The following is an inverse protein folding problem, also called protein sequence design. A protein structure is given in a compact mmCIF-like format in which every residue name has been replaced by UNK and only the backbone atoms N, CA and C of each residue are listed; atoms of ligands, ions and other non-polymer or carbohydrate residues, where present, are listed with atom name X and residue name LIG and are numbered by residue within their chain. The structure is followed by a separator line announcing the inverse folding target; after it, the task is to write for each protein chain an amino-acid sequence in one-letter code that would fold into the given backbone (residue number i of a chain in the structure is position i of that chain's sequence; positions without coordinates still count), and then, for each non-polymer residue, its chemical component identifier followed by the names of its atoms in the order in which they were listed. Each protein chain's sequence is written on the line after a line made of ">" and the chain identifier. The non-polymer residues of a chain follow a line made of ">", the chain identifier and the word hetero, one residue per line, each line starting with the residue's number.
data_IF_311512311055
#
_entry.id   IF_311512311055
#
_cell.length_a   1.000
_cell.length_b   1.000
_cell.length_c   1.000
_cell.angle_alpha   90.00
_cell.angle_beta   90.00
_cell.angle_gamma   90.00
#
_symmetry.space_group_name_H-M   'P 1'
#
loop_
_entity.id
_entity.type
_entity.pdbx_description
1 polymer ?
#
# COMPACT_ATOMS: atom_id res chain seq x y z
N UNK A 1 38.66 -46.77 13.22
CA UNK A 1 37.16 -46.45 12.40
C UNK A 1 36.92 -45.74 13.83
N UNK A 2 35.95 -45.20 12.84
CA UNK A 2 35.39 -43.91 13.41
C UNK A 2 33.75 -44.06 13.69
N UNK A 3 33.42 -44.07 15.13
CA UNK A 3 31.96 -44.07 15.21
C UNK A 3 31.49 -42.70 14.89
N UNK A 4 30.00 -42.92 14.25
CA UNK A 4 29.08 -41.56 14.16
C UNK A 4 28.57 -41.04 15.28
N UNK A 5 28.72 -39.99 15.52
CA UNK A 5 28.29 -39.49 16.49
C UNK A 5 26.39 -39.17 16.06
N UNK A 6 26.40 -39.93 17.55
CA UNK A 6 24.27 -39.74 17.40
C UNK A 6 23.80 -38.19 17.70
N UNK A 7 22.99 -37.94 16.68
CA UNK A 7 22.43 -36.43 17.14
C UNK A 7 21.50 -36.88 18.16
N UNK A 8 21.86 -35.90 19.30
CA UNK A 8 20.52 -36.01 20.24
C UNK A 8 19.28 -35.85 19.75
N UNK A 9 18.10 -36.68 20.43
CA UNK A 9 16.75 -36.43 20.34
C UNK A 9 16.41 -35.12 19.75
N UNK A 10 16.57 -34.30 21.15
CA UNK A 10 16.72 -32.79 21.23
C UNK A 10 17.45 -31.96 19.72
N UNK A 11 18.45 -31.96 19.49
CA UNK A 11 18.70 -31.60 17.94
C UNK A 11 17.54 -32.28 17.23
N UNK A 12 17.42 -33.46 16.61
CA UNK A 12 16.57 -34.29 16.26
C UNK A 12 15.58 -33.64 15.93
N UNK A 13 14.93 -33.49 16.47
CA UNK A 13 13.53 -32.62 17.05
C UNK A 13 14.00 -30.71 16.35
N UNK A 14 15.12 -29.94 17.01
CA UNK A 14 15.09 -28.83 16.43
C UNK A 14 15.10 -28.34 14.85
N UNK A 15 16.20 -30.09 14.02
CA UNK A 15 16.30 -29.59 12.78
C UNK A 15 15.30 -29.89 12.34
N UNK A 16 14.18 -31.01 12.64
CA UNK A 16 12.88 -30.87 12.39
C UNK A 16 11.98 -30.20 12.11
N UNK A 17 11.55 -29.61 13.23
CA UNK A 17 11.12 -28.48 13.30
C UNK A 17 11.45 -27.08 12.56
N UNK A 18 12.82 -27.02 12.21
CA UNK A 18 13.57 -25.89 11.10
C UNK A 18 13.13 -26.22 9.66
N UNK A 19 13.25 -27.78 9.58
CA UNK A 19 13.33 -28.38 8.27
C UNK A 19 11.69 -28.48 7.68
N UNK A 20 10.51 -28.59 8.93
CA UNK A 20 9.33 -28.32 8.40
C UNK A 20 8.85 -26.88 8.36
N UNK A 21 9.65 -26.20 8.77
CA UNK A 21 9.44 -24.29 8.49
C UNK A 21 9.57 -24.04 7.26
N UNK A 22 10.84 -24.18 7.05
CA UNK A 22 11.46 -24.68 5.55
C UNK A 22 10.93 -25.02 4.34
N UNK A 23 10.22 -26.36 4.15
CA UNK A 23 9.24 -27.27 3.85
C UNK A 23 8.24 -26.40 3.53
N UNK A 24 7.10 -25.81 5.11
CA UNK A 24 6.51 -24.91 4.48
C UNK A 24 6.32 -23.37 3.54
N UNK A 25 7.47 -23.28 4.03
CA UNK A 25 7.95 -21.80 3.69
C UNK A 25 8.46 -22.24 2.11
N UNK A 26 8.96 -23.23 1.43
CA UNK A 26 9.15 -23.42 0.23
C UNK A 26 8.45 -24.01 -0.88
N UNK A 27 6.95 -24.95 -0.25
CA UNK A 27 6.10 -25.54 -0.87
C UNK A 27 4.53 -25.34 -0.24
N UNK A 28 4.69 -23.25 -0.15
CA UNK A 28 3.64 -22.53 0.14
C UNK A 28 3.26 -22.51 -1.65
N UNK A 29 2.21 -22.85 -2.18
CA UNK A 29 1.83 -22.95 -3.42
C UNK A 29 1.85 -21.36 -4.32
N UNK A 30 2.55 -21.42 -4.85
CA UNK A 30 2.60 -20.34 -5.92
C UNK A 30 0.77 -19.58 -5.82
N UNK A 31 -0.19 -20.17 -5.68
CA UNK A 31 -1.73 -20.01 -6.07
C UNK A 31 -1.56 -18.08 -5.63
N UNK A 32 -0.80 -17.47 -4.44
CA UNK A 32 -0.90 -16.23 -3.99
C UNK A 32 -0.69 -15.15 -5.18
N UNK A 33 -1.51 -14.52 -6.22
CA UNK A 33 -1.15 -13.87 -6.88
C UNK A 33 -1.52 -12.75 -5.78
N UNK A 34 -0.20 -11.89 -5.27
CA UNK A 34 -0.26 -10.41 -4.18
C UNK A 34 -0.68 -10.97 -2.70
N UNK A 35 0.19 -12.13 -1.82
CA UNK A 35 0.05 -12.03 -0.45
C UNK A 35 0.34 -10.63 0.01
N UNK A 36 1.55 -10.26 -0.64
CA UNK A 36 1.85 -9.02 0.32
C UNK A 36 1.95 -7.84 -0.74
N UNK A 37 1.82 -7.69 -1.53
CA UNK A 37 1.86 -6.43 -2.33
C UNK A 37 0.46 -6.33 -3.03
N UNK A 38 -0.28 -5.16 -3.04
CA UNK A 38 -1.74 -4.50 -3.28
C UNK A 38 -1.40 -5.23 -5.10
N UNK A 39 -2.76 -5.62 -5.05
CA UNK A 39 -3.38 -5.92 -7.08
C UNK A 39 -2.90 -4.94 -7.49
N UNK A 40 -2.17 -5.14 -9.01
CA UNK A 40 -1.84 -4.31 -9.89
C UNK A 40 -2.52 -4.99 -11.52
N UNK A 41 -1.71 -4.38 -12.82
CA UNK A 41 -2.40 -4.61 -13.71
C UNK A 41 -3.52 -4.49 -14.74
N UNK A 42 -4.36 -3.71 -13.57
CA UNK A 42 -5.56 -3.06 -14.52
C UNK A 42 -5.93 -1.73 -14.53
N UNK A 43 -4.52 -0.95 -14.17
CA UNK A 43 -4.49 0.80 -14.70
C UNK A 43 -2.88 0.91 -14.20
N UNK A 44 -2.63 1.97 -15.06
CA UNK A 44 -1.34 2.54 -14.63
C UNK A 44 -0.98 3.48 -13.24
N UNK A 45 -2.29 3.53 -12.35
CA UNK A 45 -2.27 4.18 -11.11
C UNK A 45 -2.30 2.81 -10.06
N UNK A 46 -2.64 1.49 -10.53
CA UNK A 46 -2.61 0.13 -9.97
C UNK A 46 -1.07 -0.45 -9.77
N UNK A 47 0.07 -0.22 -10.61
CA UNK A 47 1.13 -0.72 -11.14
C UNK A 47 1.78 0.66 -10.05
N UNK A 48 1.86 1.89 -10.21
CA UNK A 48 2.13 2.66 -9.14
C UNK A 48 1.92 2.50 -8.55
N UNK A 49 0.95 2.26 -7.55
CA UNK A 49 0.96 2.29 -5.89
C UNK A 49 1.30 0.57 -5.46
N UNK A 50 1.35 -0.33 -6.25
CA UNK A 50 2.67 -1.57 -6.41
C UNK A 50 3.93 -1.24 -6.20
N UNK A 51 4.14 -0.45 -6.79
CA UNK A 51 5.70 -0.25 -7.32
C UNK A 51 6.29 0.80 -5.50
N UNK A 52 5.70 1.37 -5.45
CA UNK A 52 5.56 2.58 -3.76
C UNK A 52 4.96 1.62 -2.75
N UNK A 53 4.48 0.48 -2.66
CA UNK A 53 4.55 -0.61 -1.39
C UNK A 53 5.60 -1.50 -1.81
N UNK A 54 5.90 -1.68 -2.92
CA UNK A 54 6.94 -2.86 -2.71
C UNK A 54 8.69 -1.53 -1.99
N UNK A 55 8.40 -0.82 -2.40
CA UNK A 55 9.38 0.51 -2.07
C UNK A 55 9.45 0.96 -0.54
N UNK A 56 8.28 0.93 -0.08
CA UNK A 56 8.27 1.28 1.76
C UNK A 56 7.98 0.11 2.63
N UNK A 57 7.65 -1.18 1.60
CA UNK A 57 7.85 -2.20 2.30
C UNK A 57 9.35 -3.07 2.90
N UNK A 58 10.51 -2.37 1.36
CA UNK A 58 11.31 -2.77 1.48
C UNK A 58 12.36 -1.55 2.80
N UNK A 59 12.09 -0.52 2.86
CA UNK A 59 12.75 0.67 3.93
C UNK A 59 12.03 -0.12 5.35
N UNK A 60 10.97 -0.39 5.74
CA UNK A 60 10.36 -0.51 6.64
C UNK A 60 11.12 -2.16 7.22
N UNK A 61 10.86 -3.08 6.41
CA UNK A 61 11.96 -4.41 6.21
C UNK A 61 13.53 -4.17 6.83
N UNK A 62 14.32 -3.06 6.15
CA UNK A 62 15.93 -2.48 6.87
C UNK A 62 15.61 -2.33 8.49
N UNK A 63 14.66 -1.03 8.68
CA UNK A 63 14.68 -0.37 9.69
C UNK A 63 14.51 -1.65 10.57
N UNK A 64 13.04 -2.57 10.49
CA UNK A 64 12.66 -3.88 11.29
C UNK A 64 13.77 -4.57 11.62
N UNK A 65 14.42 -5.01 10.54
CA UNK A 65 15.91 -5.54 11.30
C UNK A 65 17.05 -5.19 11.94
N UNK A 66 16.66 -3.57 12.05
CA UNK A 66 17.67 -2.94 12.53
C UNK A 66 17.06 -2.80 13.67
N UNK A 67 16.16 -2.78 14.43
CA UNK A 67 15.13 -3.07 15.37
C UNK A 67 15.18 -4.08 16.66
N UNK A 68 14.77 -4.97 15.24
CA UNK A 68 14.94 -6.15 16.18
C UNK A 68 15.89 -7.02 16.36
N UNK A 69 17.31 -6.37 15.46
CA UNK A 69 18.69 -6.84 15.33
C UNK A 69 19.44 -6.29 16.78
N UNK A 70 19.34 -5.26 17.06
CA UNK A 70 19.54 -5.07 18.49
C UNK A 70 18.55 -5.32 19.95
N UNK A 71 17.23 -6.03 19.74
CA UNK A 71 16.51 -6.05 20.77
C UNK A 71 17.37 -7.46 20.56
N UNK A 72 17.48 -8.62 19.81
CA UNK A 72 17.86 -9.84 20.00
C UNK A 72 19.85 -9.99 20.42
N UNK A 73 20.26 -9.35 19.95
CA UNK A 73 21.55 -8.48 20.46
C UNK A 73 21.49 -8.62 21.97
N UNK A 74 20.48 -8.12 22.67
CA UNK A 74 20.81 -7.53 23.58
C UNK A 74 19.99 -8.57 24.61
N UNK A 75 18.98 -9.46 24.03
CA UNK A 75 18.86 -10.11 24.54
C UNK A 75 20.06 -11.46 24.78
N UNK A 76 20.65 -11.60 23.90
CA UNK A 76 21.78 -12.59 23.74
C UNK A 76 22.79 -12.11 24.47
N UNK A 77 22.86 -11.15 24.45
CA UNK A 77 24.41 -10.37 25.05
C UNK A 77 24.46 -10.21 26.31
N UNK A 78 23.41 -9.52 26.88
CA UNK A 78 23.10 -9.26 28.17
C UNK A 78 21.96 -10.03 29.17
N UNK A 79 22.13 -11.69 28.40
CA UNK A 79 21.63 -12.46 29.16
C UNK A 79 22.00 -12.96 30.67
N UNK A 80 20.90 -13.16 31.49
CA UNK A 80 21.13 -12.98 32.72
C UNK A 80 22.14 -14.12 33.31
N UNK A 81 22.91 -13.59 33.82
CA UNK A 81 24.23 -14.64 35.38
C UNK A 81 24.01 -15.21 36.59
N UNK A 82 24.23 -16.40 37.04
CA UNK A 82 24.28 -16.21 38.41
C UNK A 82 25.42 -14.98 39.00
N UNK A 83 25.51 -14.38 40.13
CA UNK A 83 26.67 -13.51 40.60
C UNK A 83 26.76 -12.79 40.00
N UNK A 84 26.18 -11.92 38.89
CA UNK A 84 26.90 -10.59 37.83
C UNK A 84 26.04 -9.56 38.31
N UNK A 85 26.15 -8.83 38.25
CA UNK A 85 25.31 -7.73 38.95
C UNK A 85 25.47 -6.37 37.81
N UNK A 86 24.25 -6.26 37.34
CA UNK A 86 24.19 -5.20 36.10
C UNK A 86 24.66 -3.96 36.46
N UNK A 87 25.69 -2.94 35.38
CA UNK A 87 26.48 -2.11 35.32
C UNK A 87 24.77 -1.11 35.72
N UNK A 88 24.66 -0.01 36.18
CA UNK A 88 23.88 0.72 37.12
C UNK A 88 23.96 2.04 36.48
N UNK A 89 23.45 2.21 35.19
CA UNK A 89 23.58 3.64 34.22
C UNK A 89 22.49 4.35 34.25
N UNK A 90 22.15 5.42 34.87
CA UNK A 90 21.34 6.20 34.68
C UNK A 90 21.24 7.47 33.42
N UNK A 91 20.48 6.87 32.35
CA UNK A 91 20.59 7.45 30.93
C UNK A 91 21.71 8.18 30.63
N UNK A 92 21.36 8.40 29.39
CA UNK A 92 22.45 9.09 27.78
C UNK A 92 22.00 10.46 27.52
N UNK A 93 21.98 11.54 28.00
CA UNK A 93 21.23 12.73 27.26
C UNK A 93 21.56 13.09 25.59
N UNK A 94 23.09 12.42 25.14
CA UNK A 94 23.36 12.97 24.11
C UNK A 94 22.57 11.81 22.74
N UNK A 95 21.94 10.17 23.79
CA UNK A 95 21.79 8.70 23.04
C UNK A 95 20.09 9.84 23.14
N UNK A 96 19.49 10.17 24.10
CA UNK A 96 18.10 10.42 23.80
C UNK A 96 17.88 11.66 23.13
N UNK A 97 18.41 12.90 23.25
CA UNK A 97 18.36 13.74 21.73
C UNK A 97 18.78 12.98 20.69
N UNK A 98 19.43 12.13 20.36
CA UNK A 98 19.93 11.84 19.36
C UNK A 98 18.71 11.39 18.67
N UNK A 99 18.46 10.10 18.86
CA UNK A 99 16.74 9.65 18.40
C UNK A 99 15.70 10.52 18.55
N UNK A 100 15.39 11.34 19.34
CA UNK A 100 14.25 12.19 19.80
C UNK A 100 14.47 13.20 18.23
N UNK A 101 15.68 13.73 17.84
CA UNK A 101 15.76 14.75 17.02
C UNK A 101 15.51 14.10 15.87
N UNK A 102 16.23 12.85 15.34
CA UNK A 102 16.28 11.90 14.42
C UNK A 102 14.56 11.49 14.03
N UNK A 103 13.78 11.18 14.77
CA UNK A 103 12.36 10.83 14.87
C UNK A 103 11.63 12.25 14.30
N UNK A 104 11.84 13.41 14.56
CA UNK A 104 11.36 15.42 14.38
C UNK A 104 12.06 15.00 13.10
N UNK A 105 12.94 14.65 12.80
CA UNK A 105 13.15 15.21 11.09
C UNK A 105 12.49 14.37 10.54
N UNK A 106 12.21 13.11 10.68
CA UNK A 106 11.24 12.35 9.52
C UNK A 106 10.09 12.85 9.40
N UNK A 107 9.73 13.15 10.59
CA UNK A 107 8.66 13.57 10.68
C UNK A 107 8.26 14.47 10.39
N UNK A 108 9.63 15.99 9.97
CA UNK A 108 9.38 17.05 9.20
C UNK A 108 9.70 16.86 7.75
N UNK A 109 10.36 16.04 7.40
CA UNK A 109 10.47 15.43 6.07
C UNK A 109 9.03 14.75 5.16
N UNK A 110 8.54 13.97 5.73
CA UNK A 110 7.47 13.54 5.83
C UNK A 110 6.25 14.60 5.13
N UNK A 111 6.13 15.45 6.05
CA UNK A 111 5.49 16.66 6.23
C UNK A 111 5.41 17.61 4.77
N UNK A 112 6.94 17.94 4.94
CA UNK A 112 7.16 18.48 3.62
C UNK A 112 6.62 18.00 2.30
N UNK A 113 7.21 16.64 2.25
CA UNK A 113 7.11 15.93 0.95
C UNK A 113 5.31 15.92 1.04
N UNK A 114 4.66 15.29 1.65
CA UNK A 114 2.86 15.28 2.06
C UNK A 114 2.67 16.76 1.11
N UNK A 115 2.67 18.10 1.47
CA UNK A 115 2.02 19.23 1.30
C UNK A 115 2.65 19.43 0.07
N UNK A 116 3.99 18.99 -0.55
CA UNK A 116 4.56 19.39 -1.85
C UNK A 116 3.53 18.62 -2.99
N UNK A 117 3.54 17.27 -2.29
CA UNK A 117 2.59 16.72 -3.87
C UNK A 117 0.92 16.05 -3.09
N UNK A 118 0.50 16.94 -2.46
CA UNK A 118 -0.74 16.96 -1.80
C UNK A 118 -1.54 17.45 -3.61
N UNK A 119 -1.13 18.44 -4.09
CA UNK A 119 -1.61 19.33 -5.20
C UNK A 119 -1.98 18.13 -6.33
N UNK A 120 -0.87 17.68 -6.88
CA UNK A 120 -0.39 16.85 -7.69
C UNK A 120 -2.10 15.04 -7.53
N UNK A 121 -2.29 14.85 -6.16
CA UNK A 121 -2.76 14.13 -6.02
C UNK A 121 -4.72 14.54 -6.28
N UNK A 122 -4.80 15.49 -5.40
CA UNK A 122 -5.88 16.29 -5.52
C UNK A 122 -6.30 16.79 -6.87
N UNK A 123 -5.30 17.01 -7.86
CA UNK A 123 -5.81 17.46 -8.98
C UNK A 123 -4.68 16.88 -10.19
N UNK A 124 -5.03 15.34 -10.98
CA UNK A 124 -3.94 14.62 -11.43
C UNK A 124 -3.95 14.96 -12.56
N UNK A 125 -3.24 15.12 -13.68
CA UNK A 125 -2.77 15.39 -14.57
C UNK A 125 -3.77 14.72 -15.74
N UNK A 126 -4.31 15.33 -16.75
CA UNK A 126 -4.95 14.23 -17.92
C UNK A 126 -4.00 13.01 -18.46
N UNK A 127 -5.14 12.15 -18.51
CA UNK A 127 -4.51 10.88 -18.89
C UNK A 127 -4.02 11.14 -20.56
N UNK A 128 -2.61 10.92 -21.36
CA UNK A 128 -2.14 10.99 -22.20
C UNK A 128 -1.67 9.48 -22.93
N UNK A 129 -1.81 9.49 -23.85
CA UNK A 129 -1.20 7.98 -24.80
C UNK A 129 -0.23 7.59 -23.97
N UNK A 130 0.68 8.62 -24.21
CA UNK A 130 2.33 8.40 -23.61
C UNK A 130 2.38 8.43 -22.20
N UNK A 131 1.93 8.73 -21.00
CA UNK A 131 1.50 8.77 -20.07
C UNK A 131 2.32 10.23 -19.48
N UNK A 132 2.14 10.39 -18.33
CA UNK A 132 2.43 11.47 -17.72
C UNK A 132 3.97 12.14 -18.30
N UNK A 133 3.90 13.53 -18.55
CA UNK A 133 5.35 14.13 -19.32
C UNK A 133 5.28 15.56 -18.12
N UNK A 134 6.19 15.81 -17.14
CA UNK A 134 5.94 16.85 -16.23
C UNK A 134 6.14 17.74 -16.13
N UNK A 135 4.94 18.62 -16.56
CA UNK A 135 5.36 20.49 -16.26
C UNK A 135 4.83 20.86 -14.93
N UNK A 136 5.75 21.69 -13.88
CA UNK A 136 5.28 22.07 -12.50
C UNK A 136 4.54 22.94 -12.89
N UNK A 137 3.56 23.58 -11.95
CA UNK A 137 2.16 24.40 -11.90
C UNK A 137 1.35 24.13 -13.06
N UNK A 138 0.25 23.48 -12.50
CA UNK A 138 -1.15 23.76 -13.60
C UNK A 138 -2.39 24.18 -12.37
N UNK A 139 -3.12 25.48 -12.66
CA UNK A 139 -3.74 26.21 -12.03
C UNK A 139 -5.17 25.46 -11.96
N UNK A 140 -6.34 25.10 -10.99
CA UNK A 140 -7.44 24.53 -10.85
C UNK A 140 -8.11 25.60 -12.02
N UNK A 141 -8.56 24.56 -12.75
CA UNK A 141 -9.59 24.94 -13.39
C UNK A 141 -11.16 23.48 -13.15
N UNK A 142 -12.19 24.93 -13.27
CA UNK A 142 -13.42 24.25 -12.61
C UNK A 142 -14.29 23.39 -14.40
N UNK A 143 -13.47 23.47 -15.20
CA UNK A 143 -13.88 22.45 -16.49
C UNK A 143 -13.35 20.90 -16.59
N UNK A 144 -14.12 20.02 -16.86
CA UNK A 144 -14.09 19.11 -17.61
C UNK A 144 -13.21 18.70 -18.15
N UNK A 145 -11.95 18.44 -18.12
CA UNK A 145 -10.88 18.11 -18.78
C UNK A 145 -11.09 16.64 -19.51
N UNK A 146 -10.99 17.04 -20.67
CA UNK A 146 -11.14 16.36 -21.68
C UNK A 146 -9.37 15.36 -21.67
N UNK A 147 -9.58 13.63 -22.48
CA UNK A 147 -8.33 13.56 -22.35
C UNK A 147 -7.50 13.59 -23.52
N UNK A 148 -6.44 13.84 -24.01
CA UNK A 148 -5.98 14.21 -25.19
C UNK A 148 -6.36 13.20 -26.85
N UNK A 149 -7.03 12.10 -26.25
CA UNK A 149 -7.58 11.57 -27.21
C UNK A 149 -9.10 11.93 -27.45
N UNK A 150 -9.56 13.14 -26.67
CA UNK A 150 -10.79 13.45 -26.59
C UNK A 150 -12.22 12.65 -26.49
N UNK A 151 -12.14 11.06 -25.72
CA UNK A 151 -12.82 9.92 -25.78
C UNK A 151 -12.61 10.09 -23.82
N UNK A 152 -13.59 10.76 -23.70
CA UNK A 152 -13.95 10.39 -21.99
C UNK A 152 -15.34 9.78 -21.86
N UNK A 153 -15.54 8.90 -20.95
CA UNK A 153 -16.86 8.58 -20.57
C UNK A 153 -16.93 8.64 -18.82
N UNK A 154 -18.17 9.28 -18.63
CA UNK A 154 -18.58 9.75 -17.28
C UNK A 154 -19.60 8.55 -17.13
N UNK A 155 -19.69 8.05 -15.30
CA UNK A 155 -20.21 6.83 -14.95
C UNK A 155 -20.64 7.60 -13.82
N UNK A 156 -22.05 7.97 -13.39
CA UNK A 156 -22.28 8.22 -12.23
C UNK A 156 -22.51 6.57 -11.11
N UNK A 157 -21.52 6.28 -10.08
CA UNK A 157 -21.70 5.29 -9.28
C UNK A 157 -22.76 5.71 -7.99
N UNK A 158 -23.77 5.09 -7.78
CA UNK A 158 -25.07 5.23 -6.70
C UNK A 158 -24.65 4.23 -5.76
N UNK A 159 -24.17 4.30 -4.60
CA UNK A 159 -24.38 3.34 -3.33
C UNK A 159 -25.58 3.68 -2.88
N UNK A 160 -26.33 2.40 -2.88
CA UNK A 160 -27.32 2.02 -1.89
C UNK A 160 -27.41 1.10 -1.20
N UNK A 161 -27.67 0.98 -0.21
CA UNK A 161 -27.63 -0.48 0.78
C UNK A 161 -28.28 -1.57 -0.27
N UNK A 162 -27.06 -2.69 0.25
CA UNK A 162 -26.59 -4.00 -0.87
C UNK A 162 -26.75 -3.99 -1.84
N UNK A 163 -26.75 -2.33 -3.13
CA UNK A 163 -26.72 -2.70 -4.10
C UNK A 163 -26.02 -1.19 -4.65
N UNK A 164 -25.39 -1.71 -6.11
CA UNK A 164 -24.58 -0.67 -7.11
C UNK A 164 -25.48 -0.05 -7.99
N UNK A 165 -25.54 0.74 -7.86
CA UNK A 165 -26.16 1.32 -9.69
C UNK A 165 -25.07 2.45 -10.36
N UNK A 166 -24.94 1.80 -11.35
CA UNK A 166 -23.99 2.96 -12.31
C UNK A 166 -24.84 2.86 -13.64
N UNK A 167 -24.78 4.50 -13.95
CA UNK A 167 -25.35 5.28 -14.76
C UNK A 167 -24.48 5.88 -15.56
N UNK A 168 -25.13 5.44 -17.12
CA UNK A 168 -24.26 5.95 -18.38
C UNK A 168 -24.43 7.71 -18.73
N UNK A 169 -24.06 8.85 -17.81
CA UNK A 169 -24.98 10.05 -18.28
C UNK A 169 -23.10 11.24 -18.27
N UNK A 170 -23.80 12.16 -19.10
CA UNK A 170 -22.81 12.88 -19.18
C UNK A 170 -22.28 13.80 -17.89
N UNK A 171 -23.16 13.76 -17.65
CA UNK A 171 -23.26 15.01 -16.18
C UNK A 171 -24.37 14.32 -14.36
N UNK A 172 -23.76 13.94 -13.60
CA UNK A 172 -24.38 13.45 -12.59
C UNK A 172 -25.13 14.57 -11.64
N UNK A 173 -24.95 15.71 -11.73
CA UNK A 173 -25.99 16.81 -10.96
C UNK A 173 -27.38 16.58 -11.74
N UNK A 174 -28.42 16.43 -10.20
CA UNK A 174 -29.45 16.95 -10.29
C UNK A 174 -30.69 15.79 -10.63
N UNK A 175 -30.15 14.80 -9.94
CA UNK A 175 -31.43 13.44 -9.68
C UNK A 175 -32.30 13.12 -10.67
N UNK A 176 -32.23 13.15 -11.89
CA UNK A 176 -32.95 12.78 -13.00
C UNK A 176 -32.49 12.42 -13.99
N UNK A 177 -31.56 11.41 -13.63
CA UNK A 177 -30.92 10.16 -14.27
C UNK A 177 -30.86 9.06 -14.85
N UNK A 178 -32.41 8.82 -14.85
CA UNK A 178 -33.51 8.17 -14.78
C UNK A 178 -33.62 7.79 -16.57
N UNK A 179 -33.22 9.04 -17.34
CA UNK A 179 -33.45 9.35 -18.96
C UNK A 179 -32.20 7.96 -19.86
N UNK A 180 -31.09 7.92 -18.87
CA UNK A 180 -29.82 7.42 -19.15
C UNK A 180 -29.51 6.19 -18.61
N UNK A 181 -28.71 5.18 -19.71
CA UNK A 181 -28.60 3.63 -19.45
C UNK A 181 -27.82 3.55 -17.96
N UNK A 182 -28.15 2.67 -17.48
CA UNK A 182 -28.01 1.93 -16.45
C UNK A 182 -27.64 0.75 -15.85
N UNK A 183 -26.81 0.40 -15.21
CA UNK A 183 -26.48 -1.28 -14.99
C UNK A 183 -26.35 -1.14 -13.29
N UNK A 184 -27.27 -2.47 -12.72
CA UNK A 184 -27.12 -2.61 -11.24
C UNK A 184 -25.98 -4.06 -11.53
N UNK A 185 -25.37 -3.43 -10.10
CA UNK A 185 -23.98 -5.12 -10.00
C UNK A 185 -22.96 -4.87 -10.68
N UNK A 186 -23.19 -4.78 -12.27
CA UNK A 186 -21.92 -5.02 -13.60
C UNK A 186 -21.77 -3.34 -14.26
N UNK A 187 -20.49 -3.23 -13.88
CA UNK A 187 -20.34 -2.07 -14.77
C UNK A 187 -19.16 -2.53 -15.82
N UNK A 188 -19.71 -1.97 -17.15
CA UNK A 188 -18.89 -1.78 -18.78
C UNK A 188 -18.05 -0.91 -18.39
N UNK A 189 -16.78 -0.79 -19.19
CA UNK A 189 -16.14 0.31 -19.47
C UNK A 189 -15.26 0.01 -20.90
N UNK A 190 -15.38 0.78 -21.98
CA UNK A 190 -14.11 0.93 -22.81
C UNK A 190 -12.63 0.78 -22.09
N UNK A 191 -11.90 -0.17 -23.16
CA UNK A 191 -10.38 -0.07 -22.96
C UNK A 191 -10.32 1.41 -23.32
N UNK A 192 -8.54 1.72 -22.82
CA UNK A 192 -7.89 2.62 -23.57
C UNK A 192 -8.51 4.00 -23.64
N UNK A 193 -9.40 4.52 -23.17
CA UNK A 193 -10.85 5.60 -22.39
C UNK A 193 -10.49 5.66 -21.20
N UNK A 194 -10.10 7.46 -21.20
CA UNK A 194 -10.11 7.91 -19.25
C UNK A 194 -11.70 7.89 -18.89
N UNK A 195 -12.09 7.50 -17.74
CA UNK A 195 -13.69 6.67 -17.14
C UNK A 195 -13.31 8.13 -15.87
N UNK A 196 -14.49 8.54 -15.71
CA UNK A 196 -14.64 9.85 -14.54
C UNK A 196 -15.49 9.00 -14.26
N UNK A 197 -15.75 8.49 -12.64
CA UNK A 197 -16.60 7.83 -11.93
C UNK A 197 -16.81 9.20 -11.09
N UNK A 198 -18.52 9.39 -10.50
CA UNK A 198 -18.62 10.48 -9.71
C UNK A 198 -19.19 9.50 -8.52
N UNK A 199 -18.98 9.38 -7.57
CA UNK A 199 -19.27 8.08 -6.49
C UNK A 199 -20.35 8.93 -5.26
N UNK A 200 -21.81 8.59 -4.98
CA UNK A 200 -22.38 9.26 -4.34
C UNK A 200 -23.44 8.50 -3.38
N UNK A 201 -23.17 8.26 -2.36
CA UNK A 201 -24.38 7.22 -1.45
C UNK A 201 -26.03 8.24 -2.02
N UNK A 202 -26.89 7.25 -1.30
CA UNK A 202 -28.17 7.85 -1.39
C UNK A 202 -28.43 7.62 0.19
N UNK A 203 -28.15 6.91 0.92
CA UNK A 203 -28.72 6.09 2.33
C UNK A 203 -27.66 6.98 2.98
N UNK A 204 -26.35 6.05 2.79
CA UNK A 204 -25.29 5.63 4.27
C UNK A 204 -24.24 6.32 3.56
N UNK A 205 -22.74 6.66 4.22
CA UNK A 205 -21.97 6.53 3.29
C UNK A 205 -21.28 5.15 3.01
N UNK A 206 -21.03 5.20 1.63
CA UNK A 206 -20.74 4.08 0.91
C UNK A 206 -18.95 4.08 0.18
N UNK A 207 -18.29 3.32 0.06
CA UNK A 207 -16.92 3.39 -1.05
C UNK A 207 -16.75 2.53 -1.98
N UNK A 208 -16.92 3.15 -3.04
CA UNK A 208 -16.71 1.86 -4.39
C UNK A 208 -15.32 2.01 -4.49
N UNK A 209 -14.69 0.50 -4.60
CA UNK A 209 -13.27 -0.14 -4.85
C UNK A 209 -13.06 -0.85 -5.63
N UNK A 210 -12.21 -0.78 -6.75
CA UNK A 210 -11.58 -2.38 -7.35
C UNK A 210 -10.16 -2.24 -7.03
N UNK A 211 -9.70 -3.26 -6.70
CA UNK A 211 -8.15 -3.20 -6.43
C UNK A 211 -7.34 -3.06 -7.52
N UNK A 212 -7.70 -4.04 -8.76
CA UNK A 212 -6.88 -3.85 -9.65
C UNK A 212 -7.16 -2.87 -10.93
N UNK A 213 -7.36 -1.54 -10.02
CA UNK A 213 -7.32 -0.09 -10.96
C UNK A 213 -6.81 0.78 -9.85
N UNK A 214 -6.48 0.22 -8.73
CA UNK A 214 -6.03 1.33 -8.18
C UNK A 214 -6.84 1.77 -6.78
N UNK A 215 -8.12 1.19 -6.89
CA UNK A 215 -9.05 2.08 -5.99
C UNK A 215 -10.52 2.77 -6.61
#
# INVERSE_FOLDING_TARGET
>A
MRLPVAISRRRAFGLALFASLVAVLAFASVGWANTFSPESGGSPNADKIETLWWLVFAVALVVFIGVEGVLFYSLFKFRARKGVVPAQIRGNTRLEIGWTVGAAVILVVLGVFTFVLLPGIKNPPNSSANGYNGGYVQIADSTKRLPPNGKSLNICVTGQQYIWRFTYAPDCAGGNNFKYAFAYTTMYVPVDTTVTLDIFGQDVAHSWWIPKLGG
#
